data_IF_276305988939
#
_entry.id   IF_276305988939
#
_cell.length_a   1.000
_cell.length_b   1.000
_cell.length_c   1.000
_cell.angle_alpha   90.00
_cell.angle_beta   90.00
_cell.angle_gamma   90.00
#
_symmetry.space_group_name_H-M   'P 1'
#
loop_
_entity.id
_entity.type
_entity.pdbx_description
1 polymer ?
#
# COMPACT_ATOMS: atom_id res chain seq x y z
N UNK A 1 -0.32 -0.90 -56.62
CA UNK A 1 -0.11 -1.61 -55.18
C UNK A 1 -0.02 -0.72 -53.81
N UNK A 2 -1.21 0.01 -53.86
CA UNK A 2 -0.81 0.89 -52.70
C UNK A 2 -2.33 1.12 -51.61
N UNK A 3 -3.06 0.91 -52.38
CA UNK A 3 -4.75 0.85 -52.00
C UNK A 3 -5.18 -0.60 -51.42
N UNK A 4 -4.51 -1.49 -50.97
CA UNK A 4 -5.00 -2.90 -50.35
C UNK A 4 -4.64 -2.74 -48.79
N UNK A 5 -3.12 -1.87 -48.67
CA UNK A 5 -3.00 -1.37 -46.89
C UNK A 5 -3.69 -0.58 -46.32
N UNK A 6 -4.67 -0.18 -46.93
CA UNK A 6 -5.51 0.90 -46.08
C UNK A 6 -6.85 0.29 -45.75
N UNK A 7 -7.36 -0.23 -46.81
CA UNK A 7 -8.78 -0.35 -46.24
C UNK A 7 -9.27 -1.58 -45.47
N UNK A 8 -7.86 -2.53 -45.48
CA UNK A 8 -8.55 -4.19 -44.64
C UNK A 8 -7.58 -4.43 -43.27
N UNK A 9 -6.21 -3.92 -43.30
CA UNK A 9 -5.36 -3.36 -42.03
C UNK A 9 -6.24 -2.54 -40.87
N UNK A 10 -6.73 -1.98 -41.26
CA UNK A 10 -7.08 -0.67 -40.51
C UNK A 10 -8.11 -0.96 -39.52
N UNK A 11 -9.39 -1.24 -40.14
CA UNK A 11 -10.51 -2.12 -38.76
C UNK A 11 -9.83 -3.53 -38.01
N UNK A 12 -8.99 -4.03 -38.70
CA UNK A 12 -8.81 -5.58 -37.67
C UNK A 12 -7.27 -5.01 -36.48
N UNK A 13 -6.75 -3.44 -36.58
CA UNK A 13 -6.13 -3.01 -35.66
C UNK A 13 -6.57 -2.71 -34.64
N UNK A 14 -8.03 -1.94 -35.21
CA UNK A 14 -8.78 -1.52 -33.50
C UNK A 14 -9.61 -2.71 -33.07
N UNK A 15 -10.03 -3.24 -33.57
CA UNK A 15 -10.50 -4.89 -32.38
C UNK A 15 -9.55 -5.32 -31.78
N UNK A 16 -8.55 -5.31 -32.12
CA UNK A 16 -7.09 -6.08 -31.61
C UNK A 16 -7.04 -4.93 -30.48
N UNK A 17 -6.37 -3.72 -30.63
CA UNK A 17 -6.38 -2.56 -29.55
C UNK A 17 -7.74 -3.03 -28.38
N UNK A 18 -8.73 -3.24 -28.76
CA UNK A 18 -10.12 -2.89 -27.90
C UNK A 18 -10.11 -4.24 -27.10
N UNK A 19 -8.72 -5.47 -27.16
CA UNK A 19 -9.48 -6.30 -26.62
C UNK A 19 -8.31 -6.52 -25.66
N UNK A 20 -7.33 -5.82 -26.34
CA UNK A 20 -5.82 -5.80 -25.31
C UNK A 20 -5.96 -4.80 -24.07
N UNK A 21 -7.04 -3.94 -24.16
CA UNK A 21 -7.19 -2.61 -22.80
C UNK A 21 -8.02 -3.34 -22.05
N UNK A 22 -8.65 -4.74 -22.01
CA UNK A 22 -9.35 -4.84 -20.84
C UNK A 22 -8.95 -6.33 -19.70
N UNK A 23 -7.58 -6.38 -20.25
CA UNK A 23 -6.80 -6.96 -19.61
C UNK A 23 -5.53 -6.25 -18.80
N UNK A 24 -5.31 -4.90 -19.24
CA UNK A 24 -4.17 -3.99 -18.80
C UNK A 24 -5.11 -3.69 -16.99
N UNK A 25 -6.35 -3.84 -16.94
CA UNK A 25 -7.12 -3.11 -15.64
C UNK A 25 -6.89 -3.85 -14.67
N UNK A 26 -6.48 -5.43 -14.89
CA UNK A 26 -6.37 -6.14 -13.52
C UNK A 26 -5.66 -6.29 -12.61
N UNK A 27 -4.09 -5.79 -13.31
CA UNK A 27 -3.19 -6.03 -12.37
C UNK A 27 -2.54 -4.80 -11.45
N UNK A 28 -3.56 -3.74 -11.36
CA UNK A 28 -2.93 -2.62 -10.54
C UNK A 28 -4.17 -3.12 -8.91
N UNK A 29 -3.65 -4.39 -8.44
CA UNK A 29 -4.50 -5.14 -7.11
C UNK A 29 -3.17 -4.94 -6.30
N UNK A 30 -3.66 -3.76 -4.77
CA UNK A 30 -3.20 -3.48 -3.83
C UNK A 30 -1.35 -3.41 -3.85
N UNK A 31 -0.44 -2.67 -4.01
CA UNK A 31 0.33 -1.71 -3.46
C UNK A 31 0.23 -2.12 -2.00
N UNK A 32 0.06 -3.34 -1.35
CA UNK A 32 0.17 -3.77 0.13
C UNK A 32 1.60 -2.76 0.91
N UNK A 33 1.02 -1.35 1.03
CA UNK A 33 2.69 -0.76 1.66
C UNK A 33 2.66 -1.20 3.03
N UNK A 34 4.02 -1.99 2.84
CA UNK A 34 4.39 -2.82 3.56
C UNK A 34 5.86 -2.00 4.64
N UNK A 35 5.25 -1.62 5.90
CA UNK A 35 5.59 -0.71 6.82
C UNK A 35 6.50 -1.26 8.02
N UNK A 36 7.39 -0.78 7.97
CA UNK A 36 7.85 -1.54 9.73
C UNK A 36 7.39 -0.64 10.53
N UNK A 37 7.02 -1.21 11.00
CA UNK A 37 5.94 -1.75 12.42
C UNK A 37 6.78 -1.08 13.74
N UNK A 38 5.96 0.08 14.47
CA UNK A 38 6.79 0.63 16.01
C UNK A 38 5.97 0.66 17.08
N UNK A 39 6.62 -0.05 18.11
CA UNK A 39 5.41 0.61 19.45
C UNK A 39 5.93 1.77 19.92
N UNK A 40 4.66 2.32 20.15
CA UNK A 40 4.49 3.62 21.09
C UNK A 40 4.88 3.71 22.38
N UNK A 41 5.45 4.29 23.21
CA UNK A 41 6.22 4.16 24.49
C UNK A 41 5.09 4.99 25.16
N UNK A 42 5.52 6.63 24.47
CA UNK A 42 5.18 7.97 25.41
C UNK A 42 3.70 8.26 24.98
N UNK A 43 2.85 9.00 25.28
CA UNK A 43 1.49 9.15 25.18
C UNK A 43 1.56 10.29 23.49
N UNK A 44 2.74 10.92 23.54
CA UNK A 44 2.75 11.83 21.99
C UNK A 44 3.33 10.72 21.20
N UNK A 45 3.86 9.65 21.42
CA UNK A 45 4.39 8.86 20.81
C UNK A 45 5.74 9.76 19.53
N UNK A 46 6.64 10.25 20.52
CA UNK A 46 8.09 11.09 20.25
C UNK A 46 8.92 9.19 20.23
N UNK A 47 8.25 8.77 21.25
CA UNK A 47 9.89 7.48 21.28
C UNK A 47 9.20 6.27 20.69
N UNK A 48 9.38 5.87 20.06
CA UNK A 48 9.19 4.41 18.83
C UNK A 48 10.03 3.37 19.24
N UNK A 49 9.89 2.33 19.74
CA UNK A 49 10.59 0.66 19.27
C UNK A 49 10.27 0.23 17.67
N UNK A 50 11.34 0.05 17.18
CA UNK A 50 11.34 -1.27 15.97
C UNK A 50 10.62 -2.31 16.21
N UNK A 51 9.40 -2.93 15.73
CA UNK A 51 9.13 -4.78 15.87
C UNK A 51 9.91 -5.04 14.76
N UNK A 52 9.77 -6.31 15.20
CA UNK A 52 10.10 -7.31 13.15
C UNK A 52 8.98 -7.69 12.77
N UNK A 53 7.80 -6.92 13.45
CA UNK A 53 6.24 -7.31 12.92
C UNK A 53 6.25 -5.92 11.35
N UNK A 54 5.81 -6.66 10.48
CA UNK A 54 5.51 -6.00 9.04
C UNK A 54 3.91 -5.73 9.18
N UNK A 55 3.79 -4.57 8.73
CA UNK A 55 2.24 -4.50 8.80
C UNK A 55 1.90 -3.35 7.59
N UNK A 56 0.27 -3.29 7.49
CA UNK A 56 -0.33 -2.33 6.54
C UNK A 56 -0.73 -1.25 6.63
N UNK A 57 -0.71 -0.17 5.88
CA UNK A 57 -1.64 1.02 6.51
C UNK A 57 -3.68 0.15 5.88
N UNK A 58 -3.41 -0.21 4.94
CA UNK A 58 -4.49 -0.40 4.27
C UNK A 58 -5.51 -2.00 4.84
N UNK A 59 -5.19 -2.39 5.50
CA UNK A 59 -5.57 -3.33 6.34
C UNK A 59 -6.64 -3.59 6.93
N UNK A 60 -7.72 -4.37 7.16
CA UNK A 60 -8.92 -4.40 8.08
C UNK A 60 -8.75 -4.65 9.87
N UNK A 61 -7.48 -5.60 9.85
CA UNK A 61 -7.14 -6.01 11.81
C UNK A 61 -6.98 -5.00 11.95
N UNK A 62 -6.52 -4.12 13.44
CA UNK A 62 -5.20 -3.63 14.03
C UNK A 62 -3.90 -4.48 14.55
N UNK A 63 -2.86 -4.13 13.45
CA UNK A 63 -1.51 -4.48 13.95
C UNK A 63 -1.29 -4.80 14.80
N UNK A 64 -1.26 -5.83 15.77
CA UNK A 64 -0.88 -5.93 17.31
C UNK A 64 0.53 -7.02 17.48
N UNK A 65 1.48 -6.33 18.49
CA UNK A 65 2.40 -7.44 18.74
C UNK A 65 2.17 -8.07 19.88
N UNK A 66 2.30 -9.28 20.37
CA UNK A 66 2.22 -10.00 21.26
C UNK A 66 3.56 -10.30 22.19
N UNK A 67 3.79 -9.90 23.50
CA UNK A 67 5.04 -9.63 24.13
C UNK A 67 5.33 -10.57 24.78
N UNK A 68 4.49 -11.98 24.82
CA UNK A 68 4.23 -12.94 25.69
C UNK A 68 3.17 -13.01 27.07
N UNK A 69 3.28 -11.50 27.02
CA UNK A 69 2.27 -11.08 28.53
C UNK A 69 0.72 -10.22 28.10
N UNK A 70 1.06 -9.45 27.15
CA UNK A 70 -0.24 -8.75 26.51
C UNK A 70 0.28 -8.16 24.95
N UNK A 71 -1.24 -7.66 24.20
CA UNK A 71 -1.20 -7.16 23.09
C UNK A 71 -0.72 -5.41 23.34
N UNK A 72 0.01 -5.58 22.28
CA UNK A 72 0.42 -3.65 21.82
C UNK A 72 0.36 -3.74 20.57
N UNK A 73 -0.60 -2.65 20.65
CA UNK A 73 -0.57 -2.11 19.21
C UNK A 73 0.65 -1.34 18.32
N UNK A 74 0.35 -1.81 17.17
CA UNK A 74 1.44 -1.04 16.59
C UNK A 74 1.16 0.40 15.78
N UNK A 75 2.02 0.78 15.32
CA UNK A 75 2.11 2.25 14.66
C UNK A 75 3.64 2.54 13.80
N UNK A 76 3.12 3.12 12.41
CA UNK A 76 3.81 3.30 11.59
C UNK A 76 4.30 4.82 11.96
N UNK A 77 5.30 5.61 11.02
CA UNK A 77 6.04 6.39 11.71
C UNK A 77 5.10 7.23 10.74
N UNK A 78 4.95 8.78 11.46
CA UNK A 78 4.40 10.18 10.35
C UNK A 78 4.95 11.15 11.33
N UNK A 79 4.87 12.50 10.17
CA UNK A 79 5.90 13.67 10.62
C UNK A 79 4.69 14.47 11.12
N UNK A 80 4.79 14.72 12.16
CA UNK A 80 3.85 15.79 13.15
C UNK A 80 3.96 17.06 12.86
N UNK A 81 3.30 17.96 12.26
CA UNK A 81 3.43 18.94 12.04
C UNK A 81 3.34 20.14 13.17
N UNK A 82 2.63 20.33 14.49
CA UNK A 82 2.36 20.71 15.52
C UNK A 82 3.90 20.51 15.86
N UNK A 83 4.39 19.43 16.50
CA UNK A 83 5.29 19.14 17.30
C UNK A 83 7.15 19.44 16.53
N UNK A 84 7.06 19.56 15.31
CA UNK A 84 7.67 19.46 13.87
C UNK A 84 8.90 18.30 14.40
N UNK A 85 8.08 16.95 14.64
CA UNK A 85 9.34 15.92 14.71
C UNK A 85 8.10 14.64 14.06
N UNK A 86 9.31 13.50 14.03
CA UNK A 86 8.51 12.31 13.55
C UNK A 86 8.01 11.68 14.42
N UNK A 87 6.69 11.35 14.17
CA UNK A 87 5.90 10.58 15.77
C UNK A 87 5.79 9.09 15.29
N UNK A 88 5.45 8.12 16.12
CA UNK A 88 4.81 6.74 15.41
C UNK A 88 3.52 6.90 16.00
N UNK A 89 2.54 7.30 15.58
CA UNK A 89 1.18 7.57 15.97
C UNK A 89 0.17 6.75 14.64
N UNK A 90 0.84 6.47 13.50
CA UNK A 90 0.02 6.31 12.22
C UNK A 90 -0.60 5.12 12.05
N UNK A 91 -1.70 4.29 12.27
CA UNK A 91 -2.11 3.32 12.69
C UNK A 91 -1.79 1.99 11.52
N UNK A 92 -0.85 1.30 12.07
CA UNK A 92 -0.96 -0.15 11.09
C UNK A 92 -1.93 -1.04 11.17
N UNK A 93 -2.04 -2.14 10.13
CA UNK A 93 -3.33 -2.68 10.35
C UNK A 93 -2.66 -3.91 9.26
N UNK A 94 -3.29 -5.15 9.91
CA UNK A 94 -3.44 -6.47 9.36
C UNK A 94 -4.21 -6.94 8.55
N UNK A 95 -4.21 -7.78 6.82
CA UNK A 95 -5.40 -8.28 6.22
C UNK A 95 -5.07 -10.09 6.70
#
# INVERSE_FOLDING_TARGET
MKKFFKTAAMPMAVFAIAIGSAFATNAMKSDKIIEIAYQKIDAKGVICIAKPESCDITGSQTCTWFDGITNHQLYGMQFDSDSGQTVCTLPLRRN
#
